data_IF_043477415577
#
_entry.id   IF_043477415577
#
_cell.length_a   1.000
_cell.length_b   1.000
_cell.length_c   1.000
_cell.angle_alpha   90.00
_cell.angle_beta   90.00
_cell.angle_gamma   90.00
#
_symmetry.space_group_name_H-M   'P 1'
#
loop_
_entity.id
_entity.type
_entity.pdbx_description
1 polymer ?
#
# COMPACT_ATOMS: atom_id res chain seq x y z
N UNK A 1 -29.60 6.41 10.43
CA UNK A 1 -28.96 6.36 11.36
C UNK A 1 -27.03 6.05 10.16
N UNK A 2 -26.68 6.72 9.86
CA UNK A 2 -25.60 6.34 9.23
C UNK A 2 -23.84 5.96 9.98
N UNK A 3 -24.00 4.89 9.90
CA UNK A 3 -22.70 3.94 10.51
C UNK A 3 -21.75 5.03 10.02
N UNK A 4 -20.89 5.86 11.24
CA UNK A 4 -19.53 6.00 11.35
C UNK A 4 -18.40 5.29 10.66
N UNK A 5 -17.30 5.25 9.86
CA UNK A 5 -16.11 4.68 9.34
C UNK A 5 -15.85 3.39 10.20
N UNK A 6 -15.69 3.73 11.51
CA UNK A 6 -15.58 2.74 12.52
C UNK A 6 -16.98 1.83 12.71
N UNK A 7 -18.22 2.24 12.94
CA UNK A 7 -19.21 1.06 12.96
C UNK A 7 -19.78 0.49 11.68
N UNK A 8 -19.44 1.16 10.20
CA UNK A 8 -19.63 0.47 9.06
C UNK A 8 -18.40 -0.89 8.51
N UNK A 9 -17.34 -0.53 9.41
CA UNK A 9 -16.29 -1.00 9.20
C UNK A 9 -16.32 -2.61 10.77
N UNK A 10 -17.03 -2.32 11.60
CA UNK A 10 -17.58 -3.36 12.80
C UNK A 10 -19.48 -4.25 11.96
N UNK A 11 -20.19 -3.63 11.18
CA UNK A 11 -20.87 -4.28 10.77
C UNK A 11 -20.93 -5.44 10.31
N UNK A 12 -19.85 -5.66 9.53
CA UNK A 12 -19.35 -6.84 8.22
C UNK A 12 -17.87 -7.04 8.63
N UNK A 13 -17.66 -8.21 8.48
CA UNK A 13 -15.90 -8.37 8.90
C UNK A 13 -15.41 -7.98 7.50
N UNK A 14 -15.25 -6.37 7.26
CA UNK A 14 -14.58 -6.09 6.39
C UNK A 14 -12.97 -5.68 7.44
N UNK A 15 -11.98 -6.39 7.28
CA UNK A 15 -10.72 -5.74 8.17
C UNK A 15 -10.50 -4.58 7.60
N UNK A 16 -10.51 -3.70 8.40
CA UNK A 16 -9.24 -2.51 7.96
C UNK A 16 -8.21 -2.88 7.83
N UNK A 17 -7.94 -2.52 6.37
CA UNK A 17 -6.42 -3.00 6.47
C UNK A 17 -5.63 -2.51 7.32
N UNK A 18 -4.84 -3.37 7.82
CA UNK A 18 -3.44 -3.37 8.76
C UNK A 18 -2.63 -3.57 7.87
N UNK A 19 -1.62 -3.09 7.47
CA UNK A 19 -0.59 -3.72 6.91
C UNK A 19 -0.36 -4.89 7.04
N UNK A 20 -1.17 -6.09 5.88
CA UNK A 20 -0.73 -6.88 5.93
C UNK A 20 -2.47 -8.38 6.35
N UNK A 21 -3.87 -7.88 6.62
CA UNK A 21 -5.00 -8.65 6.23
C UNK A 21 -4.98 -9.35 5.34
N UNK A 22 -4.83 -9.32 3.77
CA UNK A 22 -5.29 -10.27 2.78
C UNK A 22 -4.16 -10.28 1.73
N UNK A 23 -2.70 -9.65 1.78
CA UNK A 23 -1.42 -9.75 1.19
C UNK A 23 -1.65 -10.77 0.60
N UNK A 24 -1.57 -11.49 -0.39
CA UNK A 24 -0.58 -12.85 -1.34
C UNK A 24 0.75 -12.18 -0.87
N UNK A 25 1.28 -11.66 -0.12
CA UNK A 25 2.75 -11.19 -0.69
C UNK A 25 3.55 -12.63 -0.54
N UNK A 26 4.76 -12.39 -1.98
CA UNK A 26 5.25 -13.52 -2.58
C UNK A 26 6.68 -14.46 -1.78
N UNK A 27 6.64 -13.08 -0.54
CA UNK A 27 7.31 -13.71 0.41
C UNK A 27 6.80 -15.21 1.23
N UNK A 28 5.27 -14.85 1.70
CA UNK A 28 4.48 -15.56 2.52
C UNK A 28 4.55 -17.36 1.50
N UNK A 29 4.69 -17.01 0.10
CA UNK A 29 4.75 -18.50 -0.96
C UNK A 29 6.44 -18.52 -0.88
N UNK A 30 7.15 -18.64 -0.31
CA UNK A 30 8.65 -18.46 -0.56
C UNK A 30 9.02 -19.47 0.17
N UNK A 31 8.30 -19.32 1.59
CA UNK A 31 9.14 -19.72 2.25
C UNK A 31 7.53 -20.91 3.49
N UNK A 32 6.88 -21.46 2.99
CA UNK A 32 6.15 -22.74 3.62
C UNK A 32 6.77 -23.90 4.25
N UNK A 33 7.70 -23.11 5.16
CA UNK A 33 8.20 -24.29 6.43
C UNK A 33 6.92 -24.68 7.24
N UNK A 34 6.70 -25.95 7.20
CA UNK A 34 5.87 -26.64 8.29
C UNK A 34 6.65 -26.63 9.61
N UNK A 35 6.40 -26.52 10.53
CA UNK A 35 6.43 -27.14 11.92
C UNK A 35 7.77 -26.63 12.69
N UNK A 36 7.99 -25.28 12.89
CA UNK A 36 9.15 -25.19 14.29
C UNK A 36 8.00 -24.58 15.36
N UNK A 37 8.83 -25.12 16.33
CA UNK A 37 7.96 -24.19 17.76
C UNK A 37 8.24 -23.12 17.48
N UNK A 38 7.31 -22.16 17.52
CA UNK A 38 7.58 -21.36 17.60
C UNK A 38 7.53 -20.41 18.95
N UNK A 39 9.07 -19.95 18.98
CA UNK A 39 9.47 -19.10 20.37
C UNK A 39 8.87 -17.81 20.17
N UNK A 40 8.14 -17.37 21.31
CA UNK A 40 7.22 -16.56 22.10
C UNK A 40 7.88 -15.65 23.18
N UNK A 41 9.26 -16.09 23.41
CA UNK A 41 9.76 -15.78 24.59
C UNK A 41 10.19 -14.03 24.66
N UNK A 42 10.03 -13.65 25.99
CA UNK A 42 10.77 -12.37 25.95
C UNK A 42 12.02 -12.47 25.47
N UNK A 43 12.80 -13.68 26.12
CA UNK A 43 14.30 -12.98 25.33
C UNK A 43 14.74 -12.90 23.98
N UNK A 44 13.73 -13.91 23.28
CA UNK A 44 13.69 -13.87 22.05
C UNK A 44 13.34 -12.00 21.80
N UNK A 45 12.43 -11.98 22.18
CA UNK A 45 12.06 -10.15 22.13
C UNK A 45 13.35 -9.25 21.86
N UNK A 46 14.28 -9.68 23.17
CA UNK A 46 15.46 -8.88 23.37
C UNK A 46 16.38 -9.05 22.30
N UNK A 47 16.46 -10.05 21.99
CA UNK A 47 17.49 -10.64 20.99
C UNK A 47 17.15 -9.87 19.72
N UNK A 48 15.80 -9.71 18.95
CA UNK A 48 15.53 -8.93 18.16
C UNK A 48 15.61 -7.68 18.15
N UNK A 49 15.38 -6.73 19.42
CA UNK A 49 15.36 -5.53 19.77
C UNK A 49 17.06 -5.20 19.65
N UNK A 50 18.13 -6.14 20.34
CA UNK A 50 19.16 -5.69 20.11
C UNK A 50 19.77 -5.74 19.08
N UNK A 51 19.38 -6.66 17.59
CA UNK A 51 19.82 -6.87 16.30
C UNK A 51 19.37 -5.74 15.52
N UNK A 52 18.19 -5.48 15.81
CA UNK A 52 17.37 -3.81 15.25
C UNK A 52 18.32 -2.96 15.74
N UNK A 53 19.20 -2.65 16.92
CA UNK A 53 19.83 -1.11 17.33
C UNK A 53 21.44 -1.25 16.62
N UNK A 54 21.74 -2.30 15.90
CA UNK A 54 23.00 -2.50 15.36
C UNK A 54 23.07 -1.42 13.97
N UNK A 55 21.91 -0.85 13.50
CA UNK A 55 22.32 -0.22 12.34
C UNK A 55 21.21 1.03 12.57
N UNK A 56 21.45 2.15 12.02
CA UNK A 56 21.15 3.74 12.06
C UNK A 56 19.50 3.59 12.03
N UNK A 57 18.97 2.83 10.97
CA UNK A 57 17.53 2.85 10.32
C UNK A 57 16.84 1.79 11.64
N UNK A 58 17.52 0.89 12.07
CA UNK A 58 16.47 0.19 13.05
C UNK A 58 16.78 0.47 14.56
N UNK A 59 17.70 1.43 14.89
CA UNK A 59 17.85 2.22 16.22
C UNK A 59 16.76 3.43 16.15
N UNK A 60 16.74 4.26 15.21
CA UNK A 60 15.18 5.28 14.50
C UNK A 60 14.21 4.61 14.84
N UNK A 61 14.03 3.74 14.47
CA UNK A 61 12.65 2.59 14.49
C UNK A 61 12.47 2.46 15.64
N UNK A 62 13.17 1.88 16.68
CA UNK A 62 12.97 1.34 17.78
C UNK A 62 12.67 2.96 18.77
N UNK A 63 13.41 3.61 18.67
CA UNK A 63 12.79 5.25 19.14
C UNK A 63 12.15 5.90 18.70
N UNK A 64 11.49 5.74 17.52
CA UNK A 64 10.03 6.01 17.43
C UNK A 64 8.81 5.38 17.52
N UNK A 65 9.05 3.76 17.87
CA UNK A 65 8.45 2.52 18.36
C UNK A 65 8.01 3.59 19.87
N UNK A 66 9.19 3.18 20.76
CA UNK A 66 8.95 3.48 21.96
C UNK A 66 8.42 5.57 22.21
N UNK A 67 8.90 5.87 21.03
CA UNK A 67 8.22 7.62 21.32
C UNK A 67 6.83 7.60 20.76
N UNK A 68 6.05 6.77 20.20
CA UNK A 68 4.52 6.89 19.81
C UNK A 68 3.89 6.19 21.26
N UNK A 69 4.63 5.24 22.03
CA UNK A 69 4.14 3.97 22.93
C UNK A 69 3.85 3.12 22.62
N UNK A 70 3.46 2.67 21.17
CA UNK A 70 3.72 1.67 20.74
C UNK A 70 3.72 -0.28 21.21
N UNK A 71 3.56 -1.07 21.19
CA UNK A 71 4.15 -2.50 21.50
C UNK A 71 4.21 -2.92 20.68
N UNK A 72 5.69 -4.14 20.77
CA UNK A 72 6.01 -5.13 20.01
C UNK A 72 5.35 -6.20 20.24
N UNK A 73 4.84 -6.95 19.64
CA UNK A 73 4.23 -8.46 19.98
C UNK A 73 4.84 -9.45 19.72
N UNK A 74 4.83 -10.55 19.17
CA UNK A 74 4.50 -11.72 18.97
C UNK A 74 3.00 -12.44 18.73
N UNK A 75 2.30 -12.58 17.28
CA UNK A 75 1.43 -13.63 17.15
C UNK A 75 1.00 -14.16 16.17
N UNK A 76 1.16 -15.45 16.61
CA UNK A 76 0.44 -16.75 15.36
C UNK A 76 -0.42 -16.39 14.11
N UNK A 77 0.08 -16.28 13.00
CA UNK A 77 -0.50 -15.19 11.95
C UNK A 77 0.08 -16.24 10.66
N UNK A 78 -0.62 -15.92 9.26
CA UNK A 78 -0.33 -16.38 8.07
C UNK A 78 0.65 -15.41 7.39
N UNK A 79 1.20 -14.53 7.08
CA UNK A 79 2.07 -13.36 7.30
C UNK A 79 3.24 -12.69 8.05
N UNK A 80 4.47 -12.10 7.69
CA UNK A 80 5.08 -11.97 8.41
C UNK A 80 5.44 -10.95 9.86
N UNK A 81 3.97 -10.08 9.39
CA UNK A 81 3.87 -9.04 10.55
C UNK A 81 2.84 -8.03 10.25
N UNK A 82 2.34 -7.12 11.01
CA UNK A 82 1.55 -6.05 10.61
C UNK A 82 1.68 -4.82 11.82
N UNK A 83 1.53 -3.59 11.65
CA UNK A 83 0.72 -2.46 12.31
C UNK A 83 -0.82 -2.63 12.42
N UNK A 84 -1.25 -2.20 13.85
CA UNK A 84 -2.61 -1.98 14.34
C UNK A 84 -2.71 -0.75 14.77
N UNK A 85 -3.27 0.45 13.96
CA UNK A 85 -3.77 1.37 14.58
C UNK A 85 -4.63 1.95 15.72
N UNK A 86 -5.20 1.06 15.92
CA UNK A 86 -6.02 1.07 16.52
C UNK A 86 -5.59 0.28 18.21
N UNK A 87 -5.25 -1.06 17.61
CA UNK A 87 -4.44 -1.03 18.92
C UNK A 87 -3.30 -0.86 19.76
N UNK A 88 -2.68 0.27 19.22
CA UNK A 88 -1.48 1.24 18.81
C UNK A 88 0.01 -0.10 19.27
N UNK A 89 0.25 -1.48 18.51
CA UNK A 89 0.69 -2.47 17.62
C UNK A 89 1.22 -2.50 16.83
N UNK A 90 2.57 -3.02 16.77
CA UNK A 90 3.33 -3.67 16.25
C UNK A 90 3.55 -5.65 16.40
N UNK A 91 2.43 -6.69 15.64
CA UNK A 91 2.66 -7.90 15.53
C UNK A 91 3.73 -8.28 14.58
N UNK A 92 4.58 -9.32 15.28
CA UNK A 92 5.46 -10.23 14.71
C UNK A 92 5.28 -11.74 14.27
N UNK A 93 5.10 -12.33 12.97
CA UNK A 93 4.69 -13.63 13.53
C UNK A 93 6.21 -14.97 14.01
N UNK A 94 5.58 -15.24 15.34
CA UNK A 94 6.89 -16.06 15.71
C UNK A 94 7.60 -16.95 14.90
N UNK A 95 6.87 -17.45 13.72
CA UNK A 95 6.96 -19.07 12.94
C UNK A 95 8.23 -18.41 12.00
N UNK A 96 8.73 -17.21 11.80
CA UNK A 96 9.23 -16.69 10.81
C UNK A 96 10.27 -16.40 12.03
N UNK A 97 12.17 -16.40 10.65
CA UNK A 97 13.71 -16.22 11.50
C UNK A 97 13.83 -14.62 12.06
N UNK A 98 14.49 -14.44 12.89
CA UNK A 98 14.92 -13.47 13.65
C UNK A 98 15.48 -11.91 12.71
N UNK A 99 16.12 -12.40 11.49
CA UNK A 99 17.04 -12.00 10.23
C UNK A 99 14.88 -11.64 9.54
N UNK A 100 14.43 -12.27 9.29
CA UNK A 100 13.31 -11.46 8.92
C UNK A 100 11.92 -10.60 9.01
N UNK A 101 12.10 -10.94 10.62
CA UNK A 101 11.54 -10.42 11.43
C UNK A 101 11.72 -8.70 11.96
N UNK A 102 13.32 -8.88 11.40
CA UNK A 102 13.95 -7.49 12.00
C UNK A 102 13.77 -6.73 11.09
N UNK A 103 14.02 -7.38 9.31
CA UNK A 103 13.12 -6.37 8.22
C UNK A 103 11.85 -6.11 8.27
N UNK A 104 10.91 -6.91 8.63
CA UNK A 104 9.42 -6.52 9.19
C UNK A 104 9.05 -5.80 9.79
N UNK A 105 9.78 -6.02 11.02
CA UNK A 105 9.47 -5.00 12.20
C UNK A 105 10.07 -3.21 11.45
N UNK A 106 10.82 -3.19 11.18
CA UNK A 106 11.29 -2.11 10.11
C UNK A 106 10.38 -1.38 9.13
N UNK A 107 9.44 -2.26 8.48
CA UNK A 107 8.41 -2.02 7.75
C UNK A 107 7.27 -1.76 8.20
N UNK A 108 6.97 -2.34 9.75
CA UNK A 108 5.49 -2.35 10.38
C UNK A 108 5.44 -0.74 11.01
N UNK A 109 7.12 -0.67 11.14
CA UNK A 109 6.77 0.65 12.46
C UNK A 109 7.12 1.96 11.53
N UNK A 110 7.84 1.82 10.14
CA UNK A 110 7.74 3.05 9.17
C UNK A 110 6.27 3.06 8.60
N UNK A 111 4.89 2.12 8.53
CA UNK A 111 3.91 2.22 8.50
C UNK A 111 2.69 2.90 9.47
N UNK A 112 3.52 2.80 11.08
CA UNK A 112 3.52 3.15 12.37
C UNK A 112 3.82 5.01 12.24
N UNK A 113 4.56 5.29 11.73
CA UNK A 113 5.25 6.48 11.65
C UNK A 113 4.49 7.40 10.50
N UNK A 114 4.26 6.66 9.36
CA UNK A 114 3.31 7.25 8.25
C UNK A 114 2.16 7.99 8.57
N UNK A 115 1.55 6.84 9.86
CA UNK A 115 0.04 7.14 10.43
C UNK A 115 0.20 7.98 11.34
N UNK A 116 1.35 8.29 11.70
CA UNK A 116 1.62 9.58 12.77
C UNK A 116 1.47 11.15 12.05
N UNK A 117 1.98 10.88 11.29
CA UNK A 117 2.08 12.05 9.87
C UNK A 117 0.92 12.28 8.93
N UNK A 118 0.02 11.26 8.84
CA UNK A 118 -1.34 11.65 7.73
C UNK A 118 -2.35 10.49 7.83
N UNK A 119 -3.25 9.79 8.09
CA UNK A 119 -4.73 9.58 7.46
C UNK A 119 -3.46 8.46 6.47
N UNK A 120 -3.71 7.35 6.61
CA UNK A 120 -2.63 6.64 5.46
C UNK A 120 -3.80 6.12 4.20
N UNK A 121 -5.05 5.79 4.46
CA UNK A 121 -6.00 5.31 3.67
C UNK A 121 -7.15 6.05 4.44
N UNK A 122 -8.02 6.68 3.63
CA UNK A 122 -9.14 7.64 3.85
C UNK A 122 -10.34 6.90 2.83
N UNK A 123 -11.83 6.35 2.94
CA UNK A 123 -12.57 6.18 2.41
C UNK A 123 -12.93 7.47 1.53
N UNK A 124 -12.66 8.76 1.81
CA UNK A 124 -12.80 10.67 1.75
C UNK A 124 -11.72 10.44 0.51
N UNK A 125 -10.59 9.88 0.66
CA UNK A 125 -9.73 10.16 -0.58
C UNK A 125 -10.37 9.79 -2.08
N UNK A 126 -10.39 10.83 -3.27
CA UNK A 126 -10.95 10.67 -4.51
C UNK A 126 -9.81 9.03 -4.99
N UNK A 127 -10.08 8.12 -6.07
CA UNK A 127 -9.45 7.14 -6.00
C UNK A 127 -8.09 7.51 -6.66
N UNK A 128 -7.87 8.09 -7.61
CA UNK A 128 -6.74 8.72 -7.91
C UNK A 128 -5.95 8.96 -6.52
N UNK A 129 -6.02 9.99 -5.45
CA UNK A 129 -5.19 10.07 -4.19
C UNK A 129 -5.21 8.75 -3.83
N UNK A 130 -5.94 7.45 -3.76
CA UNK A 130 -6.16 6.30 -2.68
C UNK A 130 -5.07 5.54 -3.31
N UNK A 131 -4.61 5.41 -4.73
CA UNK A 131 -3.66 4.97 -5.39
C UNK A 131 -2.65 5.37 -4.99
N UNK A 132 -2.31 6.48 -5.50
CA UNK A 132 -1.09 7.49 -5.24
C UNK A 132 -0.79 7.74 -3.97
N UNK A 133 -1.52 7.77 -2.34
CA UNK A 133 -1.14 7.50 -1.10
C UNK A 133 -0.43 6.00 -0.90
N UNK A 134 -1.71 4.89 -1.13
CA UNK A 134 -0.62 3.37 -0.83
C UNK A 134 -0.07 3.04 -1.90
N UNK A 135 -0.09 3.44 -2.77
CA UNK A 135 1.04 2.61 -3.41
C UNK A 135 2.53 3.52 -3.43
N UNK A 136 2.86 4.82 -2.89
CA UNK A 136 3.99 5.62 -1.83
C UNK A 136 3.97 5.27 -0.41
N UNK A 137 3.13 5.01 0.51
CA UNK A 137 3.11 4.49 1.58
C UNK A 137 3.72 2.87 1.39
N UNK A 138 3.52 1.84 0.81
CA UNK A 138 4.41 0.18 0.66
C UNK A 138 5.57 0.64 0.14
N UNK A 139 5.96 1.40 -1.20
CA UNK A 139 7.01 1.59 -1.76
C UNK A 139 7.60 1.98 -0.66
N UNK A 140 7.76 3.59 0.54
CA UNK A 140 8.40 3.60 1.31
C UNK A 140 8.79 2.75 2.14
N UNK A 141 7.63 1.95 2.59
CA UNK A 141 8.14 1.24 4.02
C UNK A 141 8.84 -0.02 3.66
N UNK A 142 8.97 -0.53 2.31
CA UNK A 142 9.89 -1.65 1.86
C UNK A 142 11.16 -1.22 1.15
N UNK A 143 11.48 0.47 0.92
CA UNK A 143 12.70 1.15 0.70
C UNK A 143 13.37 1.45 2.06
N UNK A 144 12.42 1.67 2.97
CA UNK A 144 13.21 1.25 4.45
C UNK A 144 13.32 -0.33 4.43
N UNK A 145 13.28 -0.81 4.48
CA UNK A 145 13.35 -2.12 4.61
C UNK A 145 14.80 -2.46 4.16
N UNK A 146 14.74 -2.06 2.59
CA UNK A 146 16.10 -2.47 2.36
C UNK A 146 17.19 -1.56 2.91
N UNK A 147 17.27 -0.24 3.11
CA UNK A 147 18.41 0.64 3.83
C UNK A 147 18.45 -0.52 5.31
N UNK A 148 17.99 -0.65 5.87
CA UNK A 148 18.30 -1.15 7.07
C UNK A 148 19.21 -3.06 6.68
N UNK A 149 18.71 -3.45 5.52
CA UNK A 149 18.99 -4.47 5.48
C UNK A 149 20.54 -4.32 4.83
N UNK A 150 21.11 -3.34 3.62
CA UNK A 150 21.99 -2.72 3.64
C UNK A 150 22.46 -2.50 4.53
N UNK A 151 22.39 -1.53 5.69
CA UNK A 151 23.34 -1.42 6.57
C UNK A 151 23.88 -2.45 7.42
N UNK A 152 22.55 -3.41 7.18
CA UNK A 152 23.41 -4.86 8.19
C UNK A 152 24.23 -5.70 7.39
N UNK A 153 24.48 -5.50 6.28
CA UNK A 153 25.57 -6.48 5.74
C UNK A 153 26.34 -7.23 6.25
N UNK A 154 27.14 -6.39 7.10
CA UNK A 154 28.43 -6.91 7.05
C UNK A 154 27.72 -7.09 8.60
N UNK A 155 27.65 -6.88 9.70
CA UNK A 155 26.65 -7.27 10.92
C UNK A 155 26.63 -9.00 10.60
N UNK A 156 25.45 -8.74 10.19
CA UNK A 156 24.34 -9.92 10.24
C UNK A 156 23.81 -9.99 8.22
N UNK A 157 25.22 -10.39 7.23
CA UNK A 157 24.93 -10.65 5.92
C UNK A 157 23.80 -11.21 5.52
N UNK A 158 23.17 -12.28 6.66
CA UNK A 158 22.45 -13.28 6.03
C UNK A 158 20.78 -12.47 5.72
N UNK A 159 20.16 -11.29 6.46
CA UNK A 159 19.63 -10.09 6.44
C UNK A 159 19.29 -9.65 5.36
N UNK A 160 20.70 -9.25 4.79
CA UNK A 160 20.69 -8.37 3.09
C UNK A 160 20.67 -9.95 1.67
N UNK A 161 20.72 -10.70 2.07
CA UNK A 161 20.78 -11.90 1.27
C UNK A 161 19.28 -12.43 1.47
N UNK A 162 18.64 -12.64 2.22
CA UNK A 162 17.18 -12.95 2.39
C UNK A 162 16.62 -12.02 1.72
N UNK A 163 16.44 -10.76 1.48
CA UNK A 163 16.04 -9.81 1.04
C UNK A 163 16.59 -9.82 -0.55
N UNK A 164 17.44 -10.26 -0.74
CA UNK A 164 18.49 -10.46 -2.05
C UNK A 164 17.44 -11.51 -2.95
N UNK A 165 17.18 -12.58 -1.87
CA UNK A 165 16.34 -13.85 -2.94
C UNK A 165 15.17 -13.75 -2.50
N UNK A 166 14.38 -12.72 -2.08
CA UNK A 166 13.04 -12.39 -2.51
C UNK A 166 12.62 -11.29 -3.34
N UNK A 167 11.13 -11.42 -3.54
CA UNK A 167 10.38 -10.52 -4.70
C UNK A 167 11.27 -9.38 -4.65
N UNK A 168 11.61 -8.42 -3.44
CA UNK A 168 11.88 -7.11 -3.75
C UNK A 168 13.42 -7.25 -3.84
N UNK A 169 14.01 -8.34 -4.72
CA UNK A 169 15.32 -8.44 -5.23
C UNK A 169 15.94 -6.62 -5.99
N UNK A 170 14.81 -6.69 -7.03
CA UNK A 170 15.53 -5.36 -7.43
C UNK A 170 15.53 -4.17 -6.95
N UNK A 171 14.44 -4.45 -5.90
CA UNK A 171 15.32 -2.78 -5.33
C UNK A 171 16.44 -2.86 -4.35
N UNK A 172 16.65 -3.93 -3.89
CA UNK A 172 18.06 -4.00 -3.42
C UNK A 172 19.38 -3.54 -4.16
N UNK A 173 19.06 -4.33 -5.50
CA UNK A 173 19.70 -4.16 -6.52
C UNK A 173 20.21 -2.69 -6.89
N UNK A 174 18.97 -1.96 -7.36
CA UNK A 174 18.62 -0.74 -7.73
C UNK A 174 19.00 0.11 -6.11
N UNK A 175 18.62 -0.01 -5.17
CA UNK A 175 19.83 0.08 -3.87
C UNK A 175 21.27 0.68 -3.87
N UNK A 176 21.52 -0.56 -3.93
CA UNK A 176 23.09 -1.10 -4.15
C UNK A 176 23.71 -0.30 -5.38
N UNK A 177 23.26 -0.30 -6.72
CA UNK A 177 24.52 0.80 -8.18
C UNK A 177 23.56 1.92 -7.42
N UNK A 178 22.90 2.68 -6.82
CA UNK A 178 23.08 3.97 -6.68
C UNK A 178 23.68 4.29 -5.75
N UNK A 179 23.62 3.49 -4.86
CA UNK A 179 24.85 3.50 -3.55
C UNK A 179 26.51 3.89 -3.83
N UNK A 180 26.75 2.58 -4.96
CA UNK A 180 27.70 2.37 -5.25
C UNK A 180 28.06 3.66 -6.04
N UNK A 181 27.54 4.12 -6.92
CA UNK A 181 27.60 5.29 -7.73
C UNK A 181 27.88 6.45 -6.82
N UNK A 182 27.42 6.70 -5.79
CA UNK A 182 27.33 7.87 -5.55
C UNK A 182 27.31 8.31 -3.89
N UNK A 183 27.87 7.45 -3.20
CA UNK A 183 27.87 7.36 -1.30
C UNK A 183 26.80 7.43 -0.46
N UNK A 184 25.55 7.85 -1.22
CA UNK A 184 24.52 8.73 -0.87
C UNK A 184 23.23 7.44 -0.39
N UNK A 185 23.14 7.43 0.68
CA UNK A 185 22.12 6.54 1.12
C UNK A 185 20.73 6.89 0.69
N UNK A 186 20.50 8.65 0.37
CA UNK A 186 18.95 9.27 0.25
C UNK A 186 18.70 9.04 -0.53
N UNK A 187 19.53 9.24 -2.02
CA UNK A 187 19.53 8.67 -3.23
C UNK A 187 19.43 7.50 -3.46
N UNK A 188 19.79 6.39 -3.15
CA UNK A 188 19.87 4.71 -2.76
C UNK A 188 18.43 4.13 -2.56
N UNK A 189 17.70 5.14 -1.11
CA UNK A 189 17.01 4.92 -0.87
C UNK A 189 15.71 4.86 -2.15
N UNK A 190 15.96 6.31 -2.16
CA UNK A 190 15.26 6.60 -3.83
C UNK A 190 14.64 5.99 -4.56
N UNK A 191 16.18 5.54 -4.79
CA UNK A 191 16.17 4.54 -6.39
C UNK A 191 15.26 3.06 -6.00
N UNK A 192 15.43 2.39 -4.77
CA UNK A 192 14.50 1.82 -4.42
C UNK A 192 13.21 1.61 -4.40
N UNK A 193 12.99 3.02 -3.90
CA UNK A 193 11.72 2.94 -3.47
C UNK A 193 10.49 3.51 -5.54
N UNK A 194 11.59 4.27 -6.14
CA UNK A 194 11.17 4.18 -7.34
C UNK A 194 10.81 2.84 -8.08
N UNK A 195 12.13 1.72 -7.90
CA UNK A 195 11.81 0.48 -8.26
C UNK A 195 10.93 -0.28 -7.84
N UNK A 196 10.02 -0.24 -6.80
CA UNK A 196 9.15 -0.70 -6.50
C UNK A 196 7.88 -1.03 -7.23
N UNK A 197 7.62 0.13 -7.69
CA UNK A 197 6.11 0.61 -8.91
C UNK A 197 6.26 -0.28 -10.07
N UNK A 198 7.59 -0.82 -10.03
CA UNK A 198 7.89 -1.59 -11.43
C UNK A 198 7.90 -3.05 -11.20
N UNK A 199 7.29 -3.67 -9.26
CA UNK A 199 7.18 -4.79 -8.92
C UNK A 199 5.95 -5.69 -9.48
N UNK A 200 5.89 -6.48 -9.78
CA UNK A 200 4.40 -7.42 -10.29
C UNK A 200 3.69 -7.16 -9.12
N UNK A 201 4.25 -7.02 -7.78
CA UNK A 201 3.25 -7.28 -6.39
C UNK A 201 2.41 -6.10 -6.46
N UNK A 202 2.70 -5.00 -7.21
CA UNK A 202 2.24 -3.59 -7.09
C UNK A 202 0.46 -4.01 -7.47
N UNK A 203 0.32 -4.63 -8.51
CA UNK A 203 -1.17 -4.99 -9.18
C UNK A 203 -1.68 -5.89 -8.27
N UNK A 204 -1.37 -6.70 -6.55
CA UNK A 204 -1.89 -7.43 -5.79
C UNK A 204 -2.66 -6.26 -4.55
N UNK A 205 -1.51 -5.38 -4.71
CA UNK A 205 -2.16 -4.25 -3.80
C UNK A 205 -3.08 -3.33 -4.81
N UNK A 206 -3.19 -2.91 -6.01
CA UNK A 206 -3.95 -2.33 -7.32
C UNK A 206 -5.34 -3.19 -6.73
N UNK A 207 -5.47 -4.19 -7.14
CA UNK A 207 -6.69 -5.20 -6.85
C UNK A 207 -7.02 -4.71 -5.39
N UNK A 208 -6.50 -5.39 -4.63
CA UNK A 208 -6.81 -4.70 -3.11
C UNK A 208 -7.59 -3.81 -2.68
N UNK A 209 -7.28 -2.41 -3.35
CA UNK A 209 -7.97 -0.88 -3.33
C UNK A 209 -8.58 -0.61 -4.28
N UNK A 210 -9.00 -1.22 -5.55
CA UNK A 210 -9.68 -1.76 -6.45
C UNK A 210 -11.46 -2.33 -5.66
N UNK A 211 -10.95 -3.08 -4.73
CA UNK A 211 -12.38 -3.65 -4.45
C UNK A 211 -12.67 -2.91 -3.14
N UNK A 212 -11.66 -2.74 -2.61
CA UNK A 212 -11.95 -1.65 -1.18
C UNK A 212 -13.23 -0.75 -1.82
N UNK A 213 -12.87 0.39 -2.43
CA UNK A 213 -13.37 1.11 -3.16
C UNK A 213 -14.79 0.41 -4.07
N UNK A 214 -14.37 -0.41 -4.60
CA UNK A 214 -15.43 -0.87 -5.26
C UNK A 214 -17.19 -0.95 -3.99
N UNK A 215 -15.86 -1.60 -2.82
CA UNK A 215 -17.11 -2.02 -1.79
C UNK A 215 -17.92 -0.84 -1.59
N UNK A 216 -17.06 0.20 -1.18
CA UNK A 216 -17.57 1.52 -0.75
C UNK A 216 -18.73 2.24 -1.81
N UNK A 217 -18.24 2.26 -2.96
CA UNK A 217 -19.17 2.66 -3.94
C UNK A 217 -19.88 2.27 -3.93
N UNK A 218 -20.51 0.79 -3.58
CA UNK A 218 -21.96 0.17 -3.64
C UNK A 218 -22.59 0.69 -2.73
N UNK A 219 -21.90 0.44 -0.92
CA UNK A 219 -22.67 0.30 -0.10
C UNK A 219 -22.83 2.37 0.12
N UNK A 220 -22.19 3.12 -0.23
CA UNK A 220 -22.48 4.36 -0.54
C UNK A 220 -24.00 4.39 -1.88
N UNK A 221 -24.13 3.25 -2.58
CA UNK A 221 -25.42 4.00 -3.79
C UNK A 221 -26.46 3.20 -3.39
N UNK A 222 -26.44 2.72 -1.87
CA UNK A 222 -27.53 2.19 -1.22
C UNK A 222 -28.28 3.33 -0.47
N UNK A 223 -27.68 3.89 0.68
CA UNK A 223 -27.72 4.71 1.50
C UNK A 223 -28.80 5.85 0.78
N UNK A 224 -30.15 6.41 1.95
CA UNK A 224 -31.24 7.11 1.45
C UNK A 224 -30.73 8.46 1.15
N UNK A 225 -29.41 9.20 2.22
CA UNK A 225 -29.27 10.55 2.76
C UNK A 225 -28.00 11.20 2.25
N UNK A 226 -27.91 11.98 1.84
CA UNK A 226 -26.48 12.92 1.42
C UNK A 226 -26.02 12.96 2.66
N UNK A 227 -24.69 12.00 2.32
CA UNK A 227 -23.17 12.87 2.90
C UNK A 227 -21.70 12.56 2.35
N UNK A 228 -21.89 12.69 1.11
CA UNK A 228 -20.79 12.88 0.41
C UNK A 228 -19.45 13.58 0.54
N UNK A 229 -18.42 12.84 1.29
CA UNK A 229 -17.43 13.74 1.82
C UNK A 229 -16.36 12.58 1.55
N UNK A 230 -17.43 11.11 0.84
CA UNK A 230 -16.41 10.12 0.03
C UNK A 230 -16.16 10.78 -1.15
N UNK A 231 -14.80 9.75 -1.45
CA UNK A 231 -14.34 9.97 -3.15
C UNK A 231 -14.20 11.91 -3.29
N UNK A 232 -14.01 12.47 -2.09
CA UNK A 232 -13.92 13.95 -2.25
C UNK A 232 -12.54 14.36 -2.17
N UNK A 233 -11.71 14.17 -0.95
CA UNK A 233 -10.38 14.67 -0.84
C UNK A 233 -9.49 14.56 -1.55
N UNK A 234 -8.93 15.02 -2.44
CA UNK A 234 -7.68 15.40 -3.53
C UNK A 234 -6.45 15.56 -2.76
N UNK A 235 -5.56 14.08 -2.90
CA UNK A 235 -4.32 14.38 -2.23
C UNK A 235 -2.95 14.46 -3.64
N UNK A 236 -2.47 15.67 -3.21
CA UNK A 236 -1.21 15.98 -4.76
C UNK A 236 0.19 14.96 -4.12
N UNK A 237 1.15 14.68 -5.08
CA UNK A 237 1.88 13.81 -4.72
C UNK A 237 2.94 14.98 -3.74
N UNK A 238 2.65 16.07 -4.04
CA UNK A 238 3.66 17.37 -3.36
C UNK A 238 3.31 17.33 -1.80
N UNK A 239 1.75 17.28 -1.22
CA UNK A 239 2.22 16.86 -0.41
C UNK A 239 2.09 15.72 0.52
N UNK A 240 2.09 14.45 -0.21
CA UNK A 240 2.63 13.17 0.12
C UNK A 240 4.50 13.35 0.40
N UNK A 241 4.79 13.90 -0.77
CA UNK A 241 6.21 13.75 -0.81
C UNK A 241 6.81 14.84 0.49
N UNK A 242 6.18 16.12 0.70
CA UNK A 242 6.61 16.66 1.69
C UNK A 242 6.55 16.07 3.25
N UNK A 243 5.76 15.26 3.17
CA UNK A 243 4.78 14.58 4.57
C UNK A 243 5.39 13.64 4.66
N UNK A 244 5.63 12.51 3.75
CA UNK A 244 6.28 10.94 3.99
C UNK A 244 7.68 11.00 3.34
N UNK A 245 8.08 11.73 2.33
CA UNK A 245 9.09 11.51 1.94
C UNK A 245 10.57 12.21 2.30
N UNK A 246 10.62 11.61 3.59
CA UNK A 246 11.61 11.92 5.08
C UNK A 246 11.81 11.14 5.75
N UNK A 247 13.23 10.96 6.33
CA UNK A 247 13.11 9.92 7.30
C UNK A 247 12.75 10.12 8.56
N UNK A 248 12.62 9.55 9.61
CA UNK A 248 12.50 9.94 11.19
C UNK A 248 13.47 10.97 11.47
N UNK A 249 14.37 11.19 10.93
CA UNK A 249 15.28 12.30 11.41
C UNK A 249 15.14 13.93 10.65
N UNK A 250 13.94 13.43 9.99
CA UNK A 250 13.45 14.30 8.67
C UNK A 250 13.98 15.10 7.48
N UNK A 251 15.11 14.79 7.21
CA UNK A 251 15.78 14.14 5.88
C UNK A 251 15.23 13.88 4.99
N UNK A 252 14.86 14.45 3.74
CA UNK A 252 14.05 14.43 2.60
C UNK A 252 14.88 13.64 1.60
N UNK A 253 14.64 12.50 1.36
CA UNK A 253 14.64 11.61 0.29
C UNK A 253 14.15 11.43 -1.02
N UNK A 254 12.80 12.28 -1.05
CA UNK A 254 11.99 12.32 -1.85
C UNK A 254 11.84 12.87 -2.45
N UNK A 255 12.48 14.12 -3.61
CA UNK A 255 12.66 15.39 -3.78
C UNK A 255 11.66 15.78 -5.09
N UNK A 256 11.47 14.90 -5.72
CA UNK A 256 10.49 15.55 -6.99
C UNK A 256 9.56 14.65 -7.15
N UNK A 257 8.23 15.45 -6.33
CA UNK A 257 6.96 14.49 -6.38
C UNK A 257 6.36 14.25 -7.57
N UNK A 258 6.81 14.85 -9.22
CA UNK A 258 6.31 14.27 -9.80
C UNK A 258 6.98 12.90 -10.42
N UNK A 259 7.98 12.55 -9.79
CA UNK A 259 8.03 11.27 -10.06
C UNK A 259 7.08 9.98 -9.41
N UNK A 260 6.40 10.25 -8.71
CA UNK A 260 5.43 9.13 -8.47
C UNK A 260 3.55 9.61 -9.50
N UNK A 261 3.69 10.54 -10.09
CA UNK A 261 2.45 10.60 -10.81
C UNK A 261 2.85 10.58 -12.58
N UNK A 262 3.94 9.95 -12.64
CA UNK A 262 4.08 9.45 -14.05
C UNK A 262 3.40 8.25 -14.82
N UNK A 263 3.02 7.99 -15.99
CA UNK A 263 2.48 7.11 -16.31
C UNK A 263 2.58 5.41 -16.10
N UNK A 264 3.90 5.19 -15.42
CA UNK A 264 3.91 3.90 -15.65
C UNK A 264 3.83 4.00 -13.62
N UNK A 265 4.14 4.74 -12.88
CA UNK A 265 3.86 4.71 -11.32
C UNK A 265 2.52 4.31 -11.10
N UNK A 266 1.93 5.53 -11.49
CA UNK A 266 0.29 6.25 -11.03
C UNK A 266 -0.57 5.16 -11.92
N UNK A 267 -0.49 3.77 -12.31
CA UNK A 267 -1.25 3.56 -13.17
C UNK A 267 -2.15 2.05 -12.62
N UNK A 268 -2.91 1.58 -13.36
CA UNK A 268 -3.32 0.15 -12.90
C UNK A 268 -3.71 -0.53 -14.28
N UNK A 269 -4.55 -1.68 -14.28
CA UNK A 269 -4.57 -2.49 -15.24
C UNK A 269 -5.54 -2.64 -15.86
N UNK A 270 -6.07 -2.90 -17.54
CA UNK A 270 -7.54 -2.56 -17.79
C UNK A 270 -8.46 -3.16 -16.91
N UNK A 271 -8.45 -4.69 -16.44
CA UNK A 271 -9.35 -5.41 -16.06
C UNK A 271 -9.42 -4.73 -14.38
N UNK A 272 -9.05 -4.33 -13.39
CA UNK A 272 -8.91 -2.95 -12.58
C UNK A 272 -9.59 -2.02 -12.84
N UNK A 273 -9.76 -1.23 -14.03
CA UNK A 273 -10.10 0.08 -14.27
C UNK A 273 -11.88 -0.42 -14.78
N UNK A 274 -11.83 -1.55 -15.38
CA UNK A 274 -12.99 -1.62 -15.61
C UNK A 274 -14.13 -2.43 -14.13
N UNK A 275 -13.12 -2.89 -14.11
CA UNK A 275 -13.90 -3.52 -11.84
C UNK A 275 -14.61 -2.08 -11.61
N UNK A 276 -13.42 -1.81 -11.33
CA UNK A 276 -13.81 0.31 -10.56
C UNK A 276 -14.88 0.72 -11.30
N UNK A 277 -14.87 1.15 -12.88
CA UNK A 277 -15.81 1.82 -13.52
C UNK A 277 -17.47 0.90 -13.18
N UNK A 278 -17.26 -0.47 -13.12
CA UNK A 278 -18.62 -1.12 -12.87
C UNK A 278 -19.20 -0.60 -11.87
N UNK A 279 -18.19 -0.48 -10.40
CA UNK A 279 -18.74 -0.12 -9.08
C UNK A 279 -19.15 1.57 -9.07
N UNK A 280 -17.93 2.20 -9.56
CA UNK A 280 -18.35 3.74 -9.61
C UNK A 280 -19.30 4.48 -10.22
N UNK A 281 -19.56 4.26 -11.57
CA UNK A 281 -20.46 4.64 -12.52
C UNK A 281 -22.06 5.39 -12.03
N UNK A 282 -22.56 4.13 -11.37
CA UNK A 282 -23.58 4.08 -10.30
C UNK A 282 -23.25 5.56 -9.38
N UNK A 283 -22.21 5.05 -8.47
CA UNK A 283 -22.20 6.30 -7.22
C UNK A 283 -22.48 7.86 -7.94
N UNK A 284 -21.62 7.45 -9.36
CA UNK A 284 -21.26 8.81 -9.96
C UNK A 284 -22.41 9.61 -10.28
N UNK A 285 -23.54 9.04 -11.18
CA UNK A 285 -24.66 9.08 -11.52
C UNK A 285 -25.54 9.81 -10.21
N UNK A 286 -25.65 8.63 -9.53
CA UNK A 286 -26.32 9.49 -7.73
C UNK A 286 -25.77 10.51 -7.39
N UNK A 287 -24.33 10.98 -7.29
CA UNK A 287 -24.07 11.74 -6.85
C UNK A 287 -23.63 13.33 -7.80
N UNK A 288 -24.08 13.27 -8.57
CA UNK A 288 -23.62 13.94 -9.75
C UNK A 288 -22.13 13.93 -9.81
N UNK A 289 -21.51 12.92 -9.69
CA UNK A 289 -20.04 13.23 -9.97
C UNK A 289 -19.15 12.66 -10.67
N UNK A 290 -18.75 13.33 -11.44
CA UNK A 290 -17.75 13.62 -12.87
C UNK A 290 -16.11 12.05 -12.68
N UNK A 291 -15.71 12.05 -13.80
CA UNK A 291 -14.76 10.94 -13.47
C UNK A 291 -12.85 11.90 -13.21
N UNK A 292 -13.43 13.62 -13.32
CA UNK A 292 -12.32 14.49 -12.98
C UNK A 292 -12.80 14.87 -11.77
N UNK A 293 -13.90 14.51 -11.09
CA UNK A 293 -14.14 14.69 -9.76
C UNK A 293 -13.62 13.74 -8.83
N UNK A 294 -13.39 12.69 -9.46
CA UNK A 294 -12.94 11.36 -9.17
C UNK A 294 -11.06 11.26 -9.59
N UNK A 295 -10.53 11.93 -10.15
CA UNK A 295 -8.96 12.49 -10.51
C UNK A 295 -8.99 11.50 -11.39
N UNK A 296 -9.49 10.77 -11.96
CA UNK A 296 -9.20 9.18 -12.83
C UNK A 296 -9.07 10.03 -14.36
N UNK A 297 -8.83 11.06 -14.88
CA UNK A 297 -8.09 11.24 -15.61
C UNK A 297 -6.97 11.43 -15.57
N UNK A 298 -6.30 11.71 -14.06
CA UNK A 298 -4.95 11.47 -13.88
C UNK A 298 -4.64 10.15 -13.40
N UNK A 299 -5.48 8.75 -13.51
CA UNK A 299 -4.96 7.63 -13.46
C UNK A 299 -4.88 7.24 -14.47
N UNK A 300 -3.71 6.56 -15.25
CA UNK A 300 -3.57 5.85 -15.83
C UNK A 300 -4.38 4.52 -16.14
N UNK A 301 -3.91 4.00 -17.63
CA UNK A 301 -4.66 2.31 -17.43
C UNK A 301 -3.57 1.64 -18.36
N UNK A 302 -2.95 0.86 -18.38
CA UNK A 302 -2.23 0.02 -18.79
C UNK A 302 -2.91 -1.19 -19.41
N UNK A 303 -3.32 -1.20 -21.32
CA UNK A 303 -3.71 -2.23 -21.54
C UNK A 303 -2.79 -3.35 -21.86
N UNK A 304 -3.72 -4.34 -22.37
CA UNK A 304 -2.80 -5.95 -22.64
C UNK A 304 -1.72 -5.44 -23.79
N UNK A 305 -2.22 -4.62 -24.74
CA UNK A 305 -1.58 -4.28 -25.93
C UNK A 305 -0.18 -3.39 -26.18
N UNK A 306 -0.10 -3.00 -24.81
CA UNK A 306 0.92 -2.03 -24.59
C UNK A 306 0.41 -0.86 -24.57
N UNK A 307 -0.80 -0.53 -25.23
CA UNK A 307 -1.47 1.24 -25.13
C UNK A 307 -1.32 1.15 -23.63
N UNK A 308 -1.33 2.81 -23.46
CA UNK A 308 -1.77 3.11 -22.23
C UNK A 308 -2.47 4.70 -22.55
N UNK A 309 -4.07 4.68 -21.40
CA UNK A 309 -5.14 5.54 -21.38
C UNK A 309 -5.43 6.34 -20.26
N UNK A 310 -5.86 6.91 -20.09
CA UNK A 310 -6.60 7.69 -18.88
C UNK A 310 -7.62 6.27 -18.77
N UNK A 311 -8.21 6.40 -17.06
CA UNK A 311 -8.81 5.45 -16.47
C UNK A 311 -10.51 6.16 -16.73
N UNK A 312 -10.67 7.79 -16.98
CA UNK A 312 -11.39 8.31 -18.02
C UNK A 312 -12.32 7.77 -19.04
N UNK A 313 -11.38 7.80 -19.54
CA UNK A 313 -11.55 6.69 -21.17
C UNK A 313 -12.31 5.27 -21.04
N UNK A 314 -11.31 4.55 -19.99
CA UNK A 314 -12.29 3.08 -19.89
C UNK A 314 -13.47 3.42 -19.04
N UNK A 315 -13.56 4.82 -18.05
CA UNK A 315 -15.32 5.06 -17.53
C UNK A 315 -16.24 5.01 -18.56
N UNK A 316 -15.60 5.54 -19.58
CA UNK A 316 -16.29 6.34 -20.79
C UNK A 316 -17.09 4.74 -21.69
N UNK A 317 -15.93 4.41 -22.20
CA UNK A 317 -16.02 2.74 -22.37
C UNK A 317 -17.56 2.17 -21.60
N UNK A 318 -17.33 1.51 -20.31
CA UNK A 318 -17.89 1.01 -19.94
C UNK A 318 -19.35 1.71 -19.53
N UNK A 319 -19.51 3.05 -20.03
CA UNK A 319 -20.69 3.77 -19.70
C UNK A 319 -21.46 3.34 -20.95
N UNK A 320 -21.05 3.73 -22.33
CA UNK A 320 -20.99 3.48 -23.45
C UNK A 320 -21.70 1.49 -23.52
N UNK A 321 -20.79 0.84 -23.21
CA UNK A 321 -21.61 -0.73 -23.62
C UNK A 321 -22.42 -0.74 -22.41
N UNK A 322 -22.54 -0.39 -21.38
CA UNK A 322 -23.69 -0.52 -20.27
C UNK A 322 -24.96 -0.06 -21.44
N UNK A 323 -24.87 1.39 -22.02
CA UNK A 323 -25.79 2.20 -22.54
C UNK A 323 -26.48 1.17 -23.51
N UNK A 324 -25.69 0.56 -24.64
CA UNK A 324 -25.86 0.04 -25.80
C UNK A 324 -26.78 -1.60 -25.15
N UNK A 325 -25.93 -2.14 -23.98
CA UNK A 325 -26.54 -3.32 -23.53
C UNK A 325 -28.33 -3.29 -22.77
N UNK A 326 -28.52 -1.92 -22.46
CA UNK A 326 -30.00 -1.10 -22.16
C UNK A 326 -30.42 -0.76 -23.10
N UNK A 327 -30.35 -0.47 -24.33
CA UNK A 327 -30.92 -0.31 -25.68
C UNK A 327 -31.45 -1.58 -26.32
N UNK A 328 -30.66 -2.45 -26.04
CA UNK A 328 -31.00 -4.17 -26.61
C UNK A 328 -31.76 -4.74 -25.87
N UNK A 329 -31.90 -4.43 -24.43
CA UNK A 329 -32.81 -5.73 -23.85
C UNK A 329 -34.17 -4.98 -23.72
N UNK A 330 -34.74 -3.30 -23.88
CA UNK A 330 -35.54 -3.15 -24.31
C UNK A 330 -36.20 -3.46 -25.62
N UNK A 331 -35.37 -3.27 -26.73
CA UNK A 331 -35.74 -3.88 -27.83
C UNK A 331 -36.48 -5.08 -27.91
N UNK A 332 -35.77 -6.17 -27.21
CA UNK A 332 -36.01 -6.81 -27.11
C UNK A 332 -37.14 -7.54 -25.99
N UNK A 333 -37.49 -6.71 -25.55
CA UNK A 333 -38.95 -6.80 -24.92
C UNK A 333 -40.37 -6.36 -25.77
N UNK A 334 -40.45 -5.42 -26.48
CA UNK A 334 -41.04 -5.03 -27.09
C UNK A 334 -41.45 -5.52 -28.83
N UNK A 335 -41.13 -6.95 -28.87
CA UNK A 335 -40.67 -7.88 -29.66
C UNK A 335 -41.22 -9.17 -29.44
N UNK A 336 -42.08 -9.32 -28.45
CA UNK A 336 -42.65 -10.82 -28.02
C UNK A 336 -44.15 -10.26 -27.77
#
# INVERSE_FOLDING_TARGET
MVLSYAEFMTSTPVSRFPSGHDANRPLARAFKKKNQKSDQSPKRMERLKKMLSESKTGRQTLEFLKGKGSQMIFEPMDYYGYFSPDKNLVALNPAMSDEDLAVTFVHEVRHAWQDSKMDTLSPEMTPKSFFLNGFEIEADACAAEVMYAHEMREKNPKIWEAHQKSPYAPMSTAFEKEFEKTGDLEKARMAALLTWYELPLKKNYADQYVDYMCLVAKELTKQKELEPQYFAENRTAQKIADTLGKDYDGKKFLKDAKALETPERLSINEKQARKLANAMLPYMAKYHRTAEDLGLDKLYVNRKDGTRVSCSEIFTQVKKERQKKAAKAKDGKDGR
#
